data_IF_058018882239
#
_entry.id   IF_058018882239
#
_cell.length_a   1.000
_cell.length_b   1.000
_cell.length_c   1.000
_cell.angle_alpha   90.00
_cell.angle_beta   90.00
_cell.angle_gamma   90.00
#
_symmetry.space_group_name_H-M   'P 1'
#
loop_
_entity.id
_entity.type
_entity.pdbx_description
1 polymer ?
#
# COMPACT_ATOMS: atom_id res chain seq x y z
N UNK A 1 -13.85 -5.39 -3.57
CA UNK A 1 -13.96 -4.73 -2.09
C UNK A 1 -12.66 -5.57 -1.45
N UNK A 2 -10.89 -4.73 -1.31
CA UNK A 2 -10.22 -4.56 -0.60
C UNK A 2 -9.27 -3.70 -0.45
N UNK A 3 -8.08 -3.59 0.32
CA UNK A 3 -7.55 -2.05 0.66
C UNK A 3 -6.78 -1.68 -0.18
N UNK A 4 -7.15 -1.76 -2.04
CA UNK A 4 -7.55 -0.91 -2.65
C UNK A 4 -8.45 -0.52 -3.83
N UNK A 5 -9.05 -0.49 -3.18
CA UNK A 5 -10.19 0.04 -3.58
C UNK A 5 -10.70 1.19 -4.00
N UNK A 6 -10.84 1.32 -5.39
CA UNK A 6 -10.95 2.98 -5.35
C UNK A 6 -10.01 3.38 -6.31
N UNK A 7 -8.69 2.91 -6.57
CA UNK A 7 -7.74 2.95 -7.36
C UNK A 7 -7.91 2.61 -9.14
N UNK A 8 -7.80 3.04 -9.41
CA UNK A 8 -7.56 2.70 -10.94
C UNK A 8 -6.04 2.00 -11.36
N UNK A 9 -6.60 0.38 -11.80
CA UNK A 9 -5.37 -0.67 -11.95
C UNK A 9 -5.53 -1.05 -12.97
N UNK A 10 -4.55 -1.96 -13.59
CA UNK A 10 -4.34 -2.79 -14.76
C UNK A 10 -4.16 -3.97 -14.13
N UNK A 11 -5.16 -4.59 -14.78
CA UNK A 11 -5.92 -5.96 -14.30
C UNK A 11 -5.69 -6.89 -15.23
N UNK A 12 -4.47 -8.09 -15.30
CA UNK A 12 -4.10 -9.39 -16.29
C UNK A 12 -4.59 -10.68 -15.44
N UNK A 13 -5.58 -11.03 -16.23
CA UNK A 13 -5.51 -12.29 -15.86
C UNK A 13 -4.92 -13.36 -16.61
N UNK A 14 -4.14 -14.60 -15.78
CA UNK A 14 -3.27 -16.15 -16.33
C UNK A 14 -4.43 -16.80 -15.63
N UNK A 15 -4.75 -17.60 -17.09
CA UNK A 15 -5.62 -18.91 -16.70
C UNK A 15 -3.92 -20.00 -16.78
N UNK A 16 -3.42 -20.69 -15.33
CA UNK A 16 -2.75 -21.88 -15.57
C UNK A 16 -3.43 -23.07 -15.74
N UNK A 17 -3.62 -23.79 -17.10
CA UNK A 17 -3.93 -25.24 -17.44
C UNK A 17 -2.69 -26.34 -16.72
N UNK A 18 -2.68 -26.87 -16.02
CA UNK A 18 -2.30 -28.23 -16.06
C UNK A 18 -2.99 -29.86 -15.86
N UNK A 19 -2.40 -30.20 -17.18
CA UNK A 19 -3.24 -31.72 -17.32
C UNK A 19 -1.98 -32.85 -17.28
N UNK A 20 -2.17 -33.67 -16.25
CA UNK A 20 -1.62 -35.14 -15.45
C UNK A 20 -2.20 -36.20 -16.56
N UNK A 21 -1.51 -37.07 -17.00
CA UNK A 21 -1.88 -38.21 -17.16
C UNK A 21 -1.06 -38.87 -17.11
N UNK A 22 -1.50 -40.79 -16.54
CA UNK A 22 -1.07 -41.90 -15.69
C UNK A 22 -0.95 -42.63 -16.97
N UNK A 23 -0.12 -43.97 -16.60
CA UNK A 23 0.21 -44.70 -17.41
C UNK A 23 -0.43 -45.75 -18.26
N UNK A 24 -1.77 -45.54 -17.53
CA UNK A 24 -3.41 -45.78 -18.19
C UNK A 24 -3.99 -45.11 -18.75
N UNK A 25 -2.95 -44.16 -19.32
CA UNK A 25 -3.93 -43.07 -20.02
C UNK A 25 -5.28 -42.34 -19.56
N UNK A 26 -5.50 -42.45 -17.79
CA UNK A 26 -6.07 -41.47 -17.44
C UNK A 26 -5.77 -40.32 -17.60
N UNK A 27 -6.79 -38.99 -17.56
CA UNK A 27 -6.13 -37.91 -17.28
C UNK A 27 -7.42 -37.09 -16.28
N UNK A 28 -6.57 -35.99 -15.57
CA UNK A 28 -6.51 -35.26 -14.89
C UNK A 28 -6.10 -34.03 -15.10
N UNK A 29 -7.18 -32.80 -15.15
CA UNK A 29 -7.38 -30.97 -15.45
C UNK A 29 -7.76 -30.09 -14.26
N UNK A 30 -6.97 -29.48 -14.11
CA UNK A 30 -6.94 -28.06 -12.79
C UNK A 30 -6.68 -27.18 -13.84
N UNK A 31 -7.44 -26.01 -13.92
CA UNK A 31 -7.34 -24.69 -14.22
C UNK A 31 -7.42 -23.69 -13.01
N UNK A 32 -6.01 -22.87 -13.07
CA UNK A 32 -6.13 -21.73 -11.77
C UNK A 32 -6.22 -20.69 -12.16
N UNK A 33 -6.92 -20.18 -12.65
CA UNK A 33 -6.89 -18.36 -12.73
C UNK A 33 -6.44 -17.45 -11.58
N UNK A 34 -5.30 -16.67 -11.96
CA UNK A 34 -4.47 -15.63 -11.02
C UNK A 34 -4.78 -14.60 -11.88
N UNK A 35 -4.91 -13.26 -10.95
CA UNK A 35 -4.96 -12.32 -11.38
C UNK A 35 -3.79 -11.20 -10.83
N UNK A 36 -3.41 -10.05 -11.80
CA UNK A 36 -2.11 -9.39 -11.17
C UNK A 36 -2.44 -8.14 -11.34
N UNK A 37 -2.26 -7.36 -10.53
CA UNK A 37 -2.82 -5.98 -10.65
C UNK A 37 -1.67 -5.49 -10.78
N UNK A 38 -1.63 -4.21 -11.40
CA UNK A 38 -0.65 -3.04 -11.36
C UNK A 38 -1.42 -1.98 -11.13
N UNK A 39 -1.31 -1.47 -10.11
CA UNK A 39 -1.74 0.32 -9.54
C UNK A 39 -0.21 1.41 -9.66
N UNK A 40 -0.99 2.58 -10.43
CA UNK A 40 0.65 3.38 -11.17
C UNK A 40 0.33 3.92 -9.72
N UNK A 41 2.22 4.72 -9.28
CA UNK A 41 2.04 5.29 -8.46
C UNK A 41 1.91 6.65 -8.11
N UNK A 42 1.87 6.82 -9.41
CA UNK A 42 1.15 8.74 -9.33
C UNK A 42 -0.19 8.92 -8.58
N UNK A 43 -1.06 7.98 -7.99
CA UNK A 43 -2.45 7.85 -7.66
C UNK A 43 -2.34 8.52 -6.45
N UNK A 44 -1.17 7.71 -5.55
CA UNK A 44 -0.77 8.22 -4.10
C UNK A 44 -0.32 9.59 -3.81
N UNK A 45 -1.22 10.33 -2.99
CA UNK A 45 -0.36 11.88 -2.39
C UNK A 45 0.80 11.12 -1.70
N UNK A 46 0.97 9.94 -0.80
CA UNK A 46 2.29 9.81 -0.34
C UNK A 46 2.71 8.65 -0.70
N UNK A 47 3.71 7.60 -1.07
CA UNK A 47 4.09 6.19 -1.29
C UNK A 47 5.76 6.42 -0.71
N UNK A 48 5.78 5.65 0.25
CA UNK A 48 6.83 5.32 1.10
C UNK A 48 7.45 3.45 1.23
N UNK A 49 8.27 3.24 0.59
CA UNK A 49 8.77 2.20 0.85
C UNK A 49 8.97 1.24 2.09
N UNK A 50 9.76 2.26 2.84
CA UNK A 50 9.89 1.99 4.42
C UNK A 50 9.55 2.38 5.38
N UNK A 51 9.75 2.68 6.91
CA UNK A 51 9.17 3.62 7.68
C UNK A 51 8.77 4.99 7.42
N UNK A 52 7.45 5.44 7.28
CA UNK A 52 7.31 6.56 6.78
C UNK A 52 6.59 7.46 8.51
N UNK A 53 7.38 8.38 8.96
CA UNK A 53 7.18 9.19 9.98
C UNK A 53 6.45 11.01 9.50
N UNK A 54 5.56 11.00 9.38
CA UNK A 54 4.54 12.31 9.30
C UNK A 54 5.26 13.63 10.45
N UNK A 55 5.87 14.32 10.83
CA UNK A 55 6.13 14.66 11.53
C UNK A 55 5.98 16.39 11.34
N UNK A 56 5.25 16.79 11.05
CA UNK A 56 4.94 18.39 10.34
C UNK A 56 5.07 19.14 11.17
N UNK A 57 5.89 20.19 10.81
CA UNK A 57 5.68 21.87 11.99
C UNK A 57 4.56 22.52 11.60
N UNK A 58 4.33 23.15 10.36
CA UNK A 58 3.28 23.83 9.85
C UNK A 58 1.83 22.49 10.08
N UNK A 59 0.59 22.86 9.98
CA UNK A 59 -0.67 22.27 9.52
C UNK A 59 -0.46 22.15 8.10
N UNK A 60 -0.53 20.89 7.86
CA UNK A 60 -0.46 19.78 6.93
C UNK A 60 -2.33 19.23 5.92
N UNK A 61 -2.38 19.73 5.04
CA UNK A 61 -3.39 18.72 4.38
C UNK A 61 -3.17 17.21 3.10
N UNK A 62 -3.58 16.13 3.75
CA UNK A 62 -3.10 14.67 2.81
C UNK A 62 -4.61 14.81 1.67
N UNK A 63 -4.31 15.20 0.66
CA UNK A 63 -5.82 14.87 -0.17
C UNK A 63 -5.81 13.71 -1.10
N UNK A 64 -4.69 13.17 -0.69
CA UNK A 64 -4.54 11.95 -1.77
C UNK A 64 -4.06 10.69 -0.73
N UNK A 65 -4.06 9.61 -1.23
CA UNK A 65 -3.81 8.38 -0.49
C UNK A 65 -2.14 8.40 0.15
N UNK A 66 -2.40 7.71 1.19
CA UNK A 66 -1.13 8.16 1.83
C UNK A 66 -0.62 6.42 2.29
N UNK A 67 0.48 5.76 1.46
CA UNK A 67 0.86 4.39 2.01
C UNK A 67 2.33 4.07 2.08
N UNK A 68 2.82 3.30 3.02
CA UNK A 68 3.99 2.60 3.17
C UNK A 68 4.04 1.34 3.44
N UNK A 69 5.01 0.61 2.52
CA UNK A 69 5.08 -0.51 2.75
C UNK A 69 6.07 -1.25 4.35
N UNK A 70 5.81 -0.18 5.39
CA UNK A 70 6.60 -0.78 6.58
C UNK A 70 5.64 0.45 7.50
N UNK A 71 6.17 0.57 8.62
CA UNK A 71 5.33 1.28 9.61
C UNK A 71 4.97 2.69 9.71
N UNK A 72 4.04 3.19 9.64
CA UNK A 72 3.78 4.58 9.66
C UNK A 72 3.61 5.09 10.90
N UNK A 73 4.03 6.71 11.09
CA UNK A 73 4.29 7.27 12.58
C UNK A 73 3.72 8.49 12.33
N UNK A 74 2.81 9.13 12.89
CA UNK A 74 1.52 9.74 13.11
C UNK A 74 1.81 10.92 14.06
N UNK A 75 1.86 12.17 14.12
CA UNK A 75 2.40 12.88 14.67
C UNK A 75 2.54 14.44 14.77
N UNK A 76 1.88 15.55 14.64
CA UNK A 76 2.70 16.72 14.37
C UNK A 76 3.46 17.40 15.43
N UNK A 77 4.18 18.00 14.84
CA UNK A 77 5.65 18.64 15.79
C UNK A 77 5.39 19.61 16.64
N UNK A 78 3.88 20.31 16.72
CA UNK A 78 3.28 21.50 17.71
C UNK A 78 1.63 20.84 17.72
N UNK A 79 1.11 22.19 18.01
CA UNK A 79 -0.36 22.16 18.29
C UNK A 79 -0.95 22.22 16.58
N UNK A 80 -0.27 22.12 15.73
CA UNK A 80 -0.43 22.20 13.93
C UNK A 80 -1.52 20.89 14.02
N UNK A 81 -1.90 21.10 13.12
CA UNK A 81 -2.54 20.31 12.50
C UNK A 81 -2.29 18.90 11.70
N UNK A 82 -2.44 18.10 11.22
CA UNK A 82 -1.71 16.92 10.41
C UNK A 82 -3.22 16.05 9.90
N UNK A 83 -4.01 16.83 8.71
CA UNK A 83 -5.26 16.28 7.97
C UNK A 83 -5.31 15.36 7.19
N UNK A 84 -6.21 14.30 7.05
CA UNK A 84 -5.86 13.30 5.89
C UNK A 84 -7.35 13.35 5.20
N UNK A 85 -7.70 13.35 4.38
CA UNK A 85 -9.02 13.60 3.41
C UNK A 85 -9.69 12.24 2.54
N UNK A 86 -8.17 11.21 2.52
CA UNK A 86 -8.11 9.64 1.93
C UNK A 86 -7.36 8.83 2.72
N UNK A 87 -7.55 7.63 2.13
CA UNK A 87 -6.90 6.39 2.60
C UNK A 87 -5.37 6.87 3.43
N UNK A 88 -5.54 5.83 4.59
CA UNK A 88 -4.30 5.95 5.00
C UNK A 88 -3.70 4.44 5.06
N UNK A 89 -2.78 3.53 4.64
CA UNK A 89 -2.59 2.09 3.91
C UNK A 89 -1.26 1.89 4.81
N UNK A 90 -1.06 0.79 5.50
CA UNK A 90 0.31 0.27 5.87
C UNK A 90 0.39 -0.98 6.30
N UNK A 91 0.64 -2.05 5.27
CA UNK A 91 0.93 -3.76 5.89
C UNK A 91 1.41 -4.13 7.37
N UNK A 92 2.32 -3.18 7.70
CA UNK A 92 3.02 -2.81 9.01
C UNK A 92 1.90 -2.62 10.37
N UNK A 93 2.12 -1.78 11.13
CA UNK A 93 1.40 -1.25 12.22
C UNK A 93 1.56 0.50 11.99
N UNK A 94 0.44 1.21 12.44
CA UNK A 94 -0.04 2.81 12.39
C UNK A 94 0.55 2.89 14.19
N UNK A 95 1.40 3.80 14.17
CA UNK A 95 1.84 4.09 15.45
C UNK A 95 1.53 5.98 15.33
N UNK A 96 0.42 5.75 17.06
CA UNK A 96 0.16 7.67 17.03
C UNK A 96 1.64 8.41 17.83
N UNK A 97 2.40 8.44 16.98
CA UNK A 97 3.72 8.80 17.89
C UNK A 97 5.02 9.23 16.98
N UNK A 98 5.88 9.76 17.28
CA UNK A 98 7.26 10.12 16.41
C UNK A 98 8.22 8.70 16.69
N UNK A 99 8.76 7.90 15.62
CA UNK A 99 9.39 7.22 15.62
C UNK A 99 10.70 6.65 16.91
N UNK A 100 11.44 7.72 16.87
CA UNK A 100 12.39 7.65 17.72
C UNK A 100 12.10 8.31 19.45
N UNK A 101 10.83 8.86 19.37
CA UNK A 101 10.79 8.96 20.73
C UNK A 101 9.13 8.76 21.27
N UNK A 102 8.83 8.43 22.65
CA UNK A 102 7.34 8.60 22.72
C UNK A 102 6.37 10.14 22.33
N UNK A 103 7.10 11.18 22.16
CA UNK A 103 6.78 12.02 21.28
C UNK A 103 5.49 12.03 20.95
N UNK A 104 4.03 12.65 21.34
CA UNK A 104 2.89 12.50 21.04
C UNK A 104 1.68 13.86 20.98
N UNK A 105 1.59 13.76 19.91
CA UNK A 105 0.01 15.29 19.67
C UNK A 105 -1.03 14.89 18.97
N UNK A 106 -2.45 15.24 19.80
CA UNK A 106 -3.05 14.69 19.67
C UNK A 106 -4.30 15.18 18.06
N UNK A 107 -3.26 15.91 17.51
CA UNK A 107 -3.72 16.93 16.13
C UNK A 107 -3.37 15.90 15.12
N UNK A 108 -3.70 14.95 14.99
CA UNK A 108 -3.69 13.71 13.97
C UNK A 108 -5.14 13.67 13.71
N UNK A 109 -5.42 14.10 12.10
CA UNK A 109 -7.45 14.07 11.82
C UNK A 109 -7.06 13.18 10.52
N UNK A 110 -8.66 12.31 10.39
CA UNK A 110 -9.07 11.95 9.85
C UNK A 110 -10.19 12.04 9.17
N UNK A 111 -10.73 12.21 8.25
CA UNK A 111 -12.00 12.06 7.34
C UNK A 111 -12.59 11.17 8.05
N UNK A 112 -13.82 11.04 8.77
CA UNK A 112 -14.99 10.21 8.31
C UNK A 112 -15.84 9.94 7.20
N UNK A 113 -16.91 8.95 7.26
CA UNK A 113 -17.83 9.00 6.26
C UNK A 113 -18.69 10.20 5.53
N UNK A 114 -18.23 11.00 6.35
CA UNK A 114 -19.15 12.16 5.69
C UNK A 114 -18.21 13.46 5.34
N UNK A 115 -16.82 13.37 5.27
CA UNK A 115 -16.02 14.01 5.53
C UNK A 115 -15.76 14.93 6.28
N UNK A 116 -15.93 14.61 7.74
CA UNK A 116 -16.01 15.11 8.97
C UNK A 116 -14.71 14.76 9.85
N UNK A 117 -13.56 15.65 9.94
CA UNK A 117 -12.31 15.05 10.51
C UNK A 117 -12.21 14.84 11.82
N UNK A 118 -12.30 13.56 11.65
CA UNK A 118 -11.99 12.84 13.41
C UNK A 118 -10.81 12.91 14.09
N UNK A 119 -10.54 12.76 15.10
CA UNK A 119 -9.45 12.61 16.12
C UNK A 119 -8.55 11.18 15.82
N UNK A 120 -7.51 11.59 15.71
CA UNK A 120 -7.06 9.62 15.75
C UNK A 120 -6.55 10.13 17.61
N UNK A 121 -6.78 8.66 17.62
CA UNK A 121 -6.87 8.18 19.19
C UNK A 121 -6.85 7.00 19.52
N UNK A 122 -6.04 6.43 18.97
CA UNK A 122 -5.42 5.13 18.91
C UNK A 122 -4.77 4.83 18.09
N UNK A 123 -3.76 3.77 18.29
CA UNK A 123 -2.55 3.38 17.21
C UNK A 123 -3.11 1.43 17.17
N UNK A 124 -1.77 0.87 16.46
CA UNK A 124 -2.13 -0.69 16.88
C UNK A 124 -1.41 -1.32 17.77
N UNK A 125 -1.06 -0.33 19.04
CA UNK A 125 -0.02 -1.09 20.42
C UNK A 125 -2.16 -0.95 21.77
N UNK A 126 -2.22 0.10 20.78
CA UNK A 126 -3.31 0.26 22.19
C UNK A 126 -4.67 -0.27 21.48
N UNK A 127 -4.66 -0.79 20.56
CA UNK A 127 -6.27 -1.66 19.69
C UNK A 127 -5.38 -2.63 18.81
N UNK A 128 -5.02 -3.64 19.59
CA UNK A 128 -3.75 -4.79 18.48
C UNK A 128 -5.17 -5.35 17.68
N UNK A 129 -4.89 -5.88 16.52
CA UNK A 129 -5.75 -7.06 15.79
C UNK A 129 -7.01 -6.41 15.34
N UNK A 130 -8.25 -7.17 15.65
CA UNK A 130 -9.36 -7.21 15.21
C UNK A 130 -10.15 -5.48 15.77
N UNK A 131 -9.77 -5.19 16.77
CA UNK A 131 -9.89 -4.23 17.59
C UNK A 131 -9.11 -2.74 17.07
N UNK A 132 -8.27 -2.86 16.09
CA UNK A 132 -7.89 -1.64 15.28
C UNK A 132 -8.64 -1.46 14.05
N UNK A 133 -9.28 -2.92 13.55
CA UNK A 133 -10.10 -2.39 12.39
C UNK A 133 -11.46 -2.10 12.60
N UNK A 134 -12.14 -2.23 14.00
CA UNK A 134 -13.41 -2.08 14.73
C UNK A 134 -13.00 -0.62 15.03
N UNK A 135 -12.25 -0.01 15.98
CA UNK A 135 -12.20 1.24 15.86
C UNK A 135 -11.88 1.91 14.55
N UNK A 136 -11.01 1.63 13.15
CA UNK A 136 -11.35 2.13 12.35
C UNK A 136 -12.77 2.14 11.21
N UNK A 137 -13.02 1.21 11.81
CA UNK A 137 -14.50 1.49 10.81
C UNK A 137 -15.39 2.08 11.39
N UNK A 138 -15.42 2.68 12.66
CA UNK A 138 -16.13 3.68 13.34
C UNK A 138 -16.03 4.51 13.74
N UNK A 139 -14.29 5.22 13.46
CA UNK A 139 -14.17 6.53 13.30
C UNK A 139 -13.91 6.94 12.04
N UNK A 140 -13.44 6.18 10.98
CA UNK A 140 -12.97 6.80 9.97
C UNK A 140 -13.59 6.31 8.83
N UNK A 141 -14.98 5.57 8.74
CA UNK A 141 -15.27 4.53 7.94
C UNK A 141 -13.83 3.05 7.47
N UNK A 142 -13.01 2.55 7.67
CA UNK A 142 -12.31 1.95 7.52
C UNK A 142 -11.07 3.13 6.53
N UNK A 143 -11.57 3.93 6.55
CA UNK A 143 -9.91 5.22 5.61
C UNK A 143 -8.60 4.94 6.63
N UNK A 144 -8.49 3.91 7.86
CA UNK A 144 -7.16 3.88 8.00
C UNK A 144 -7.18 2.04 8.21
N UNK A 145 -6.26 1.48 7.68
CA UNK A 145 -6.07 0.40 7.29
C UNK A 145 -4.59 -0.25 7.40
N UNK A 146 -4.59 -1.52 8.39
CA UNK A 146 -3.25 -2.21 8.29
C UNK A 146 -2.96 -3.30 7.92
N UNK A 147 -2.03 -4.18 7.88
CA UNK A 147 -1.50 -5.45 7.84
C UNK A 147 -2.68 -6.35 8.37
N UNK A 148 -3.58 -6.04 9.49
CA UNK A 148 -4.68 -6.18 9.75
C UNK A 148 -5.89 -6.61 9.47
N UNK A 149 -6.05 -5.81 8.27
CA UNK A 149 -6.88 -5.38 7.80
C UNK A 149 -6.61 -5.69 5.98
N UNK A 150 -5.50 -6.83 6.27
CA UNK A 150 -5.57 -7.28 5.17
C UNK A 150 -4.49 -6.29 3.98
N UNK A 151 -3.86 -5.15 4.22
CA UNK A 151 -2.85 -4.76 3.34
C UNK A 151 -1.91 -5.07 3.30
N UNK A 152 -0.96 -6.00 1.99
CA UNK A 152 0.05 -6.18 1.60
C UNK A 152 1.05 -4.88 1.53
N UNK A 153 2.34 -5.30 1.25
CA UNK A 153 3.27 -4.53 0.73
C UNK A 153 2.83 -4.26 -0.86
N UNK A 154 3.30 -2.98 -1.14
CA UNK A 154 3.70 -2.81 -2.97
C UNK A 154 4.56 -2.88 -3.44
N UNK A 155 4.87 -3.61 -4.54
CA UNK A 155 6.18 -4.01 -4.93
C UNK A 155 5.87 -3.73 -6.41
N UNK A 156 7.21 -3.06 -7.07
CA UNK A 156 7.20 -3.11 -8.42
C UNK A 156 7.19 -4.19 -9.08
N UNK A 157 6.56 -4.36 -9.98
CA UNK A 157 6.75 -5.65 -10.92
C UNK A 157 7.34 -5.43 -11.33
N UNK A 158 8.56 -5.93 -10.97
CA UNK A 158 9.86 -6.44 -11.33
C UNK A 158 10.68 -7.74 -11.36
N UNK A 159 11.10 -8.15 -12.29
CA UNK A 159 11.97 -9.61 -12.31
C UNK A 159 12.94 -9.84 -10.82
N UNK A 160 12.86 -10.95 -10.32
CA UNK A 160 13.32 -11.07 -9.59
C UNK A 160 15.34 -10.83 -9.16
N UNK A 161 15.44 -10.10 -8.61
CA UNK A 161 16.88 -9.39 -8.37
C UNK A 161 17.14 -8.03 -9.11
N UNK A 162 15.93 -7.43 -10.05
CA UNK A 162 16.52 -6.44 -10.76
C UNK A 162 16.60 -5.09 -10.03
N UNK A 163 16.99 -4.08 -9.94
CA UNK A 163 17.14 -2.64 -9.51
C UNK A 163 15.92 -1.94 -9.85
N UNK A 164 15.63 -1.17 -8.78
CA UNK A 164 14.46 -0.18 -9.31
C UNK A 164 15.00 0.78 -10.42
N UNK A 165 16.27 1.20 -10.34
CA UNK A 165 16.69 2.10 -11.17
C UNK A 165 16.97 1.56 -12.76
N UNK A 166 16.75 0.62 -12.97
CA UNK A 166 16.83 -0.23 -14.34
C UNK A 166 15.59 0.28 -15.00
N UNK A 167 14.47 0.90 -14.28
CA UNK A 167 13.20 0.87 -15.35
C UNK A 167 13.58 2.51 -15.79
N UNK A 168 14.19 3.57 -14.99
CA UNK A 168 14.67 5.22 -15.47
C UNK A 168 15.91 4.91 -16.80
N UNK A 169 16.88 4.11 -16.70
CA UNK A 169 17.97 3.97 -17.23
C UNK A 169 17.61 3.62 -18.52
N UNK A 170 18.10 3.90 -19.81
CA UNK A 170 17.65 3.95 -21.16
C UNK A 170 18.08 2.26 -21.13
N UNK A 171 17.78 1.76 -22.71
CA UNK A 171 18.01 0.77 -23.20
C UNK A 171 19.52 0.21 -23.28
N UNK A 172 19.93 -1.00 -23.14
CA UNK A 172 21.61 -1.01 -22.94
C UNK A 172 21.52 -2.48 -24.30
N UNK A 173 22.26 -2.54 -25.37
CA UNK A 173 22.95 -3.70 -25.61
C UNK A 173 23.43 -4.57 -25.16
N UNK A 174 23.45 -4.82 -23.69
CA UNK A 174 24.58 -5.83 -22.48
C UNK A 174 23.08 -6.10 -22.12
N UNK A 175 22.03 -5.41 -21.82
CA UNK A 175 20.50 -5.76 -21.20
C UNK A 175 19.98 -7.29 -21.58
N UNK A 176 19.73 -7.72 -20.26
CA UNK A 176 19.04 -9.19 -20.41
C UNK A 176 17.80 -9.46 -20.95
N UNK A 177 17.19 -10.67 -21.72
CA UNK A 177 15.98 -10.71 -22.20
C UNK A 177 14.51 -9.90 -21.63
N UNK A 178 14.85 -10.08 -20.07
CA UNK A 178 13.99 -9.56 -18.92
C UNK A 178 14.23 -8.20 -18.60
N UNK A 179 15.46 -7.43 -18.25
CA UNK A 179 15.43 -6.53 -18.07
C UNK A 179 15.36 -5.92 -19.85
N UNK A 180 15.50 -5.98 -20.47
CA UNK A 180 15.07 -5.57 -21.72
C UNK A 180 13.28 -5.31 -22.01
N UNK A 181 12.39 -6.28 -21.65
CA UNK A 181 11.14 -6.83 -21.86
C UNK A 181 10.54 -5.71 -20.62
N UNK A 182 10.69 -5.48 -19.61
CA UNK A 182 10.45 -4.35 -18.56
C UNK A 182 10.22 -3.15 -18.90
N UNK A 183 12.73 -2.70 -19.51
CA UNK A 183 11.97 -1.74 -20.31
C UNK A 183 11.12 -0.97 -21.18
N UNK A 184 11.23 -2.05 -22.08
CA UNK A 184 10.24 -1.78 -23.16
C UNK A 184 8.98 -1.71 -22.55
N UNK A 185 7.61 -2.89 -21.53
CA UNK A 185 7.03 -2.49 -21.50
C UNK A 185 6.31 -0.77 -20.29
N UNK A 186 7.54 -0.45 -19.68
CA UNK A 186 7.37 1.11 -18.87
C UNK A 186 7.52 1.76 -19.60
N UNK A 187 8.34 1.74 -20.87
CA UNK A 187 8.52 3.44 -22.16
C UNK A 187 7.63 3.16 -23.44
N UNK A 188 6.43 2.20 -23.27
CA UNK A 188 5.54 1.84 -24.60
C UNK A 188 4.30 2.92 -24.14
N UNK A 189 4.17 2.35 -23.00
CA UNK A 189 3.10 3.39 -22.13
C UNK A 189 3.53 4.56 -21.97
#
# INVERSE_FOLDING_TARGET
>A
YGPFSGLVGLNQQIDIGITATDPANNRAQVVVTANAQSIPLFQFGVFYNEDLEIHNGPTMEFAGWVHTNANLYLTPGSTNFTNFHDLITTPDSLFWQRKNTNYRQPNVRIDDAAGVPQTLNFDSRSNPGQSFVTASNSLFNGRVMTGVSGVQPLRLPLPTGMPPIQLILPRNGGDDADTRAVKFAWKAT
#
